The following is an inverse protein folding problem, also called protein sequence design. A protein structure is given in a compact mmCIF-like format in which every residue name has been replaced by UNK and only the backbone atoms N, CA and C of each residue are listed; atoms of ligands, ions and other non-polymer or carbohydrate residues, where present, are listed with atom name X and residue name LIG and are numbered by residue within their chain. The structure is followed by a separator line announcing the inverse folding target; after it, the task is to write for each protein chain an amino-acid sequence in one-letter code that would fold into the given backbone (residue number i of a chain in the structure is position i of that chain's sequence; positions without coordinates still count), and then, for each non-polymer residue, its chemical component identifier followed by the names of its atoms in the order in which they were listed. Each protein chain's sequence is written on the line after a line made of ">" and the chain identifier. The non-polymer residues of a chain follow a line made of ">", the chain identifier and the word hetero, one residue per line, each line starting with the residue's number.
data_IF_251534981352
#
_entry.id   IF_251534981352
#
_cell.length_a   1.000
_cell.length_b   1.000
_cell.length_c   1.000
_cell.angle_alpha   90.00
_cell.angle_beta   90.00
_cell.angle_gamma   90.00
#
_symmetry.space_group_name_H-M   'P 1'
#
loop_
_entity.id
_entity.type
_entity.pdbx_description
1 polymer ?
#
# COMPACT_ATOMS: atom_id res chain seq x y z
N UNK A 1 4.10 7.17 15.90
CA UNK A 1 3.44 6.22 14.80
C UNK A 1 4.45 6.73 13.65
N UNK A 2 4.62 8.29 13.10
CA UNK A 2 5.12 8.65 11.76
C UNK A 2 6.24 8.46 11.96
N UNK A 3 7.21 8.13 12.92
CA UNK A 3 8.89 8.52 13.22
C UNK A 3 9.12 6.88 13.10
N UNK A 4 8.16 5.93 13.43
CA UNK A 4 8.02 4.69 13.18
C UNK A 4 7.82 4.02 12.16
N UNK A 5 7.28 4.77 11.13
CA UNK A 5 6.92 4.53 9.32
C UNK A 5 8.26 5.12 8.81
N UNK A 6 8.78 6.29 8.99
CA UNK A 6 9.90 7.10 8.65
C UNK A 6 10.65 6.18 8.53
N UNK A 7 11.76 5.60 9.34
CA UNK A 7 12.96 5.04 8.79
C UNK A 7 12.72 3.97 8.08
N UNK A 8 11.99 2.65 8.13
CA UNK A 8 11.72 2.12 7.54
C UNK A 8 12.16 2.61 5.62
N UNK A 9 10.54 3.85 5.58
CA UNK A 9 10.36 4.45 4.21
C UNK A 9 11.84 4.90 3.76
N UNK A 10 12.49 5.40 4.35
CA UNK A 10 14.05 6.17 4.35
C UNK A 10 14.73 4.88 3.61
N UNK A 11 15.25 3.72 4.49
CA UNK A 11 15.80 2.72 3.76
C UNK A 11 15.53 2.14 2.86
N UNK A 12 14.17 1.75 2.58
CA UNK A 12 13.75 1.35 1.02
C UNK A 12 14.19 2.24 0.27
N UNK A 13 14.07 3.37 0.51
CA UNK A 13 13.86 4.47 -0.79
C UNK A 13 15.68 4.23 -0.85
N UNK A 14 16.68 4.11 0.11
CA UNK A 14 18.07 4.08 0.04
C UNK A 14 18.59 2.97 -0.81
N UNK A 15 17.81 1.65 -0.54
CA UNK A 15 18.04 0.89 -1.09
C UNK A 15 17.74 0.52 -2.54
N UNK A 16 16.81 1.20 -3.33
CA UNK A 16 16.14 1.15 -4.45
C UNK A 16 16.54 1.24 -5.14
N UNK A 17 16.82 0.02 -6.10
CA UNK A 17 17.76 0.55 -7.42
C UNK A 17 17.24 0.66 -9.10
N UNK A 18 17.72 1.30 -9.99
CA UNK A 18 16.95 1.58 -10.71
C UNK A 18 16.13 0.17 -11.92
N UNK A 19 17.00 -1.09 -11.31
CA UNK A 19 16.16 -1.93 -11.65
C UNK A 19 14.58 -2.15 -11.30
N UNK A 20 14.58 -1.43 -10.25
CA UNK A 20 13.13 -2.01 -8.99
C UNK A 20 12.32 -1.05 -9.96
N UNK A 21 12.77 0.18 -10.36
CA UNK A 21 11.67 1.26 -10.64
C UNK A 21 10.92 0.93 -11.96
N UNK A 22 9.61 1.26 -12.21
CA UNK A 22 8.57 0.68 -12.92
C UNK A 22 7.56 1.95 -13.11
N UNK A 23 6.69 2.04 -14.27
CA UNK A 23 5.80 3.26 -13.87
C UNK A 23 4.40 2.13 -12.96
N UNK A 24 3.70 3.05 -11.86
CA UNK A 24 2.76 2.68 -11.37
C UNK A 24 1.95 3.07 -11.94
N UNK A 25 0.32 2.66 -11.21
CA UNK A 25 -0.49 3.10 -11.54
C UNK A 25 -0.79 4.16 -10.36
N UNK A 26 -0.19 4.04 -9.21
CA UNK A 26 -0.21 5.42 -7.80
C UNK A 26 -1.55 5.47 -7.20
N UNK A 27 -2.98 3.90 -7.46
CA UNK A 27 -3.90 4.53 -6.42
C UNK A 27 -4.55 3.24 -6.77
N UNK A 28 -4.02 2.16 -7.20
CA UNK A 28 -4.61 0.87 -7.26
C UNK A 28 -5.45 0.31 -6.30
N UNK A 29 -6.72 -0.43 -6.60
CA UNK A 29 -7.86 -0.42 -5.12
C UNK A 29 -8.83 -1.17 -6.16
N UNK A 30 -9.65 -1.88 -4.90
CA UNK A 30 -10.82 -2.56 -5.79
C UNK A 30 -11.92 -1.79 -6.56
N UNK A 31 -12.04 -0.22 -6.12
CA UNK A 31 -12.62 0.60 -6.69
C UNK A 31 -12.24 1.06 -8.13
N UNK A 32 -11.24 1.22 -8.49
CA UNK A 32 -9.90 1.08 -9.95
C UNK A 32 -9.73 0.09 -10.16
N UNK A 33 -10.51 -0.61 -10.02
CA UNK A 33 -10.14 -2.36 -11.17
C UNK A 33 -11.60 -2.37 -11.76
N UNK A 34 -12.43 -2.21 -12.66
CA UNK A 34 -13.64 -2.55 -13.38
C UNK A 34 -13.22 -3.43 -13.87
N UNK A 35 -14.81 -4.79 -13.75
CA UNK A 35 -15.30 -5.59 -15.03
C UNK A 35 -16.07 -4.70 -16.08
N UNK A 36 -15.47 -4.97 -17.06
CA UNK A 36 -15.82 -4.41 -18.48
C UNK A 36 -16.47 -5.83 -19.07
N UNK A 37 -17.07 -6.92 -18.69
CA UNK A 37 -17.55 -8.14 -19.35
C UNK A 37 -16.18 -9.21 -19.55
N UNK A 38 -15.49 -8.90 -20.69
CA UNK A 38 -15.04 -9.53 -21.46
C UNK A 38 -13.30 -9.18 -20.82
N UNK A 39 -13.31 -8.40 -20.06
CA UNK A 39 -11.76 -8.35 -19.04
C UNK A 39 -11.79 -7.06 -17.94
N UNK A 40 -11.10 -7.17 -17.63
CA UNK A 40 -10.59 -6.39 -16.20
C UNK A 40 -9.72 -5.33 -16.87
N UNK A 41 -9.85 -4.37 -15.86
CA UNK A 41 -9.20 -2.39 -16.71
C UNK A 41 -9.07 -2.22 -14.92
N UNK A 42 -8.10 -1.42 -15.33
CA UNK A 42 -7.59 -0.61 -14.35
C UNK A 42 -7.78 0.78 -14.83
N UNK A 43 -8.52 2.02 -13.98
CA UNK A 43 -8.82 2.91 -13.91
C UNK A 43 -8.23 4.25 -13.25
N UNK A 44 -8.54 5.67 -14.00
CA UNK A 44 -7.61 6.56 -12.87
C UNK A 44 -6.15 6.49 -12.56
N UNK A 45 -5.49 5.95 -13.22
CA UNK A 45 -4.07 6.05 -13.48
C UNK A 45 -3.26 7.35 -12.91
N UNK A 46 -2.54 7.40 -11.85
CA UNK A 46 -1.63 8.66 -11.47
C UNK A 46 -0.02 8.47 -12.39
N UNK A 47 -0.05 7.54 -12.85
CA UNK A 47 1.23 7.56 -13.65
C UNK A 47 2.65 7.81 -13.07
N UNK A 48 2.53 7.05 -11.77
CA UNK A 48 4.04 7.66 -10.84
C UNK A 48 5.53 6.83 -11.72
N UNK A 49 6.19 7.54 -11.22
CA UNK A 49 7.65 6.03 -11.41
C UNK A 49 8.25 5.79 -9.91
N UNK A 50 8.10 4.67 -9.66
CA UNK A 50 8.70 4.08 -8.40
C UNK A 50 8.78 2.60 -8.47
N UNK A 51 9.22 2.25 -6.48
CA UNK A 51 9.49 0.87 -6.63
C UNK A 51 8.50 -0.12 -7.05
N UNK A 52 8.47 -1.30 -8.02
CA UNK A 52 7.04 -1.81 -8.44
C UNK A 52 6.87 -2.66 -7.06
N UNK A 53 7.27 -3.11 -6.03
CA UNK A 53 6.32 -3.37 -4.59
C UNK A 53 5.49 -2.45 -4.11
N UNK A 54 5.81 -0.94 -4.31
CA UNK A 54 4.88 -0.08 -3.57
C UNK A 54 3.80 -0.08 -4.69
N UNK A 55 3.52 -0.67 -5.97
CA UNK A 55 2.48 -0.71 -6.89
C UNK A 55 1.61 -1.37 -6.35
N UNK A 56 1.52 -1.98 -5.23
CA UNK A 56 0.26 -2.93 -4.40
C UNK A 56 0.39 -2.24 -2.95
N UNK A 57 1.02 -1.17 -2.21
CA UNK A 57 0.97 -1.11 -0.84
C UNK A 57 -0.64 -0.83 -0.40
N UNK A 58 -1.33 -0.10 -1.33
CA UNK A 58 -1.94 0.65 -0.99
C UNK A 58 -3.51 -0.23 -1.10
N UNK A 59 -3.52 -1.26 -1.50
CA UNK A 59 -4.88 -2.71 -1.91
C UNK A 59 -4.63 -3.08 -0.39
N UNK A 60 -3.60 -2.68 0.88
CA UNK A 60 -3.97 -3.50 1.78
C UNK A 60 -4.52 -2.98 2.79
N UNK A 61 -4.67 -1.54 2.32
CA UNK A 61 -5.63 -0.05 3.63
C UNK A 61 -7.60 -0.68 2.89
N UNK A 62 -7.02 -1.36 2.05
CA UNK A 62 -8.63 -1.05 1.16
C UNK A 62 -9.66 -2.05 1.44
N UNK A 63 -11.08 -3.02 1.17
CA UNK A 63 -12.17 -1.71 0.91
C UNK A 63 -12.63 -0.77 2.05
N UNK A 64 -12.33 -2.12 3.14
CA UNK A 64 -13.07 -0.56 4.44
C UNK A 64 -11.93 -1.51 5.51
N UNK A 65 -12.41 -0.43 6.76
CA UNK A 65 -11.21 -1.63 7.78
C UNK A 65 -11.26 -2.27 8.26
N UNK A 66 -12.63 -3.19 8.42
CA UNK A 66 -12.51 -4.67 8.73
C UNK A 66 -12.16 -5.16 7.66
N UNK A 67 -12.34 -5.36 6.36
CA UNK A 67 -12.00 -5.79 5.26
C UNK A 67 -10.25 -5.76 5.38
N UNK A 68 -9.50 -4.75 5.05
CA UNK A 68 -8.12 -4.87 5.50
C UNK A 68 -6.97 -5.64 6.68
N UNK A 69 -8.26 -5.31 7.77
CA UNK A 69 -7.61 -5.86 9.17
C UNK A 69 -7.39 -7.08 8.87
N UNK A 70 -8.82 -8.10 8.83
CA UNK A 70 -9.34 -9.05 8.90
C UNK A 70 -8.71 -10.04 7.99
N UNK A 71 -8.52 -9.54 6.87
CA UNK A 71 -7.25 -10.14 5.78
C UNK A 71 -6.26 -9.54 5.39
N UNK A 72 -5.34 -8.69 6.48
CA UNK A 72 -4.41 -8.59 6.36
C UNK A 72 -2.99 -9.33 5.48
N UNK A 73 -2.77 -10.79 6.52
CA UNK A 73 -1.61 -11.02 6.13
C UNK A 73 -1.56 -12.22 5.11
N UNK A 74 -3.38 -12.92 5.17
CA UNK A 74 -3.84 -13.60 3.17
C UNK A 74 -3.53 -13.06 2.31
N UNK A 75 -3.84 -11.68 2.32
CA UNK A 75 -3.62 -10.51 1.12
C UNK A 75 -1.66 -10.53 1.04
N UNK A 76 -1.47 -10.23 1.77
CA UNK A 76 0.10 -10.56 2.07
C UNK A 76 0.68 -11.25 1.46
N UNK A 77 0.12 -12.60 1.73
CA UNK A 77 0.62 -13.78 1.11
C UNK A 77 0.50 -14.15 -0.14
N UNK A 78 -0.79 -13.90 -0.59
CA UNK A 78 -1.41 -13.44 -1.71
C UNK A 78 -0.98 -12.76 -3.30
N UNK A 79 -0.77 -11.55 -2.92
CA UNK A 79 -0.31 -10.60 -3.28
C UNK A 79 1.37 -11.08 -3.62
N UNK A 80 2.27 -11.05 -2.58
CA UNK A 80 3.34 -11.72 -2.55
C UNK A 80 3.69 -12.62 -3.62
N UNK A 81 2.59 -13.84 -3.63
CA UNK A 81 2.97 -14.85 -4.42
C UNK A 81 2.69 -14.33 -6.18
N UNK A 82 1.53 -13.97 -6.16
CA UNK A 82 1.05 -13.52 -7.24
C UNK A 82 2.06 -12.32 -8.08
N UNK A 83 2.87 -11.40 -7.52
CA UNK A 83 3.58 -10.84 -7.30
C UNK A 83 5.17 -11.00 -7.46
N UNK A 84 5.29 -12.50 -7.02
CA UNK A 84 6.61 -12.73 -7.04
C UNK A 84 7.67 -12.12 -6.05
N UNK A 85 6.90 -11.18 -4.91
CA UNK A 85 7.59 -10.87 -4.50
C UNK A 85 7.62 -11.00 -2.85
N UNK A 86 8.71 -10.86 -1.82
CA UNK A 86 8.92 -11.83 -0.60
C UNK A 86 7.56 -11.15 0.38
N UNK A 87 6.53 -11.45 1.17
CA UNK A 87 5.48 -10.73 1.63
C UNK A 87 6.26 -10.13 3.23
N UNK A 88 7.25 -9.86 3.73
CA UNK A 88 8.30 -9.18 4.33
C UNK A 88 8.71 -7.82 3.41
N UNK A 89 9.07 -7.69 2.58
CA UNK A 89 9.39 -6.79 1.38
C UNK A 89 7.97 -5.74 1.13
N UNK A 90 6.76 -6.84 0.99
CA UNK A 90 5.65 -6.02 0.56
C UNK A 90 4.99 -5.65 1.43
N UNK A 91 5.03 -5.83 2.54
CA UNK A 91 4.60 -5.53 4.58
C UNK A 91 5.98 -3.95 4.94
N UNK A 92 6.56 -4.05 4.50
CA UNK A 92 7.40 -3.03 4.83
C UNK A 92 7.04 -1.49 3.67
N UNK A 93 6.96 -1.61 2.59
CA UNK A 93 6.04 -1.01 1.50
C UNK A 93 4.82 -0.40 1.80
N UNK A 94 3.96 -1.34 2.42
CA UNK A 94 2.87 -0.92 2.72
C UNK A 94 2.90 -0.48 4.11
N UNK A 95 3.67 -0.60 5.47
CA UNK A 95 3.99 0.36 6.14
C UNK A 95 4.59 1.90 5.69
N UNK A 96 5.31 1.90 5.25
CA UNK A 96 6.17 3.30 4.00
C UNK A 96 4.22 3.90 3.71
N UNK A 97 3.63 3.42 2.93
CA UNK A 97 2.51 3.69 2.32
C UNK A 97 1.44 4.03 3.43
N UNK A 98 1.17 3.59 4.32
CA UNK A 98 0.34 3.88 5.51
C UNK A 98 0.86 5.29 5.91
N UNK A 99 2.22 5.31 5.95
CA UNK A 99 2.93 6.94 6.69
C UNK A 99 2.87 8.05 5.78
N UNK A 100 3.01 7.50 4.23
CA UNK A 100 2.63 8.70 3.67
C UNK A 100 1.02 8.96 3.58
N UNK A 101 -0.12 7.98 3.73
CA UNK A 101 -1.36 8.04 4.03
C UNK A 101 -1.74 8.93 4.73
N UNK A 102 -1.37 8.64 5.94
CA UNK A 102 -1.57 9.31 7.45
C UNK A 102 -0.89 10.77 7.68
N UNK A 103 0.55 11.11 6.69
CA UNK A 103 0.70 12.53 6.21
C UNK A 103 0.10 13.76 5.81
N UNK A 104 -0.43 12.76 4.51
CA UNK A 104 -1.36 13.55 3.50
C UNK A 104 -2.91 13.81 4.46
N UNK A 105 -3.82 12.78 5.70
CA UNK A 105 -4.63 13.05 6.39
C UNK A 105 -4.50 13.79 7.28
N UNK A 106 -3.31 14.64 7.84
CA UNK A 106 -2.86 15.13 8.94
C UNK A 106 -3.72 16.57 8.39
N UNK A 107 -3.68 17.13 7.24
CA UNK A 107 -4.02 18.34 6.25
C UNK A 107 -5.40 18.31 6.49
N UNK A 108 -5.88 17.59 6.44
CA UNK A 108 -7.50 17.21 6.99
C UNK A 108 -7.84 17.56 8.15
N UNK A 109 -9.26 18.71 8.62
CA UNK A 109 -9.81 18.34 10.14
C UNK A 109 -10.56 17.41 10.49
N UNK A 110 -10.87 16.36 9.73
CA UNK A 110 -11.47 15.24 10.38
C UNK A 110 -10.39 13.86 9.59
N UNK A 111 -10.28 13.05 10.95
CA UNK A 111 -9.97 11.77 10.97
C UNK A 111 -10.81 10.94 9.47
N UNK A 112 -10.63 10.46 8.26
CA UNK A 112 -10.98 9.70 7.94
C UNK A 112 -11.21 7.73 8.29
N UNK A 113 -11.72 7.34 7.77
CA UNK A 113 -11.26 5.74 7.84
C UNK A 113 -10.85 5.71 7.20
N UNK A 114 -9.94 5.62 6.58
CA UNK A 114 -8.71 5.27 5.33
C UNK A 114 -8.06 5.51 6.33
N UNK A 115 -7.52 7.12 7.08
CA UNK A 115 -6.13 6.97 8.22
C UNK A 115 -6.43 6.63 9.63
N UNK A 116 -7.51 6.20 9.40
CA UNK A 116 -7.88 5.11 10.90
C UNK A 116 -7.12 3.75 10.54
N UNK A 117 -7.69 3.50 9.23
CA UNK A 117 -7.45 1.83 8.79
C UNK A 117 -5.54 1.65 8.01
N UNK A 118 -4.91 3.19 7.66
CA UNK A 118 -3.77 3.07 7.45
C UNK A 118 -2.91 2.62 9.05
N UNK A 119 -3.46 3.61 10.12
CA UNK A 119 -3.24 3.65 11.19
C UNK A 119 -2.65 1.99 11.54
N UNK A 120 -4.07 1.33 11.89
CA UNK A 120 -4.30 -0.01 12.02
C UNK A 120 -3.42 -1.11 11.80
N UNK A 121 -3.35 -1.10 10.34
CA UNK A 121 -2.23 -1.73 9.21
C UNK A 121 -1.09 -1.59 10.08
N UNK A 122 -0.21 -0.46 9.73
CA UNK A 122 0.91 -0.40 9.73
C UNK A 122 1.02 -0.52 11.33
N UNK A 123 0.34 -0.74 13.04
CA UNK A 123 0.36 -0.99 13.76
C UNK A 123 0.66 -2.35 13.73
N UNK A 124 -0.08 -2.81 13.22
CA UNK A 124 -0.30 -4.42 12.91
C UNK A 124 0.86 -4.96 12.37
N UNK A 125 1.81 -4.39 11.39
CA UNK A 125 2.66 -5.00 10.86
C UNK A 125 4.24 -4.85 11.52
N UNK A 126 4.19 -3.25 12.03
CA UNK A 126 5.47 -3.24 12.97
C UNK A 126 5.06 -4.01 14.39
N UNK A 127 4.06 -4.62 14.34
CA UNK A 127 4.29 -5.42 15.95
C UNK A 127 4.08 -6.87 15.83
N UNK A 128 3.87 -7.53 14.49
CA UNK A 128 3.95 -8.73 14.44
C UNK A 128 6.03 -9.17 13.98
#
# INVERSE_FOLDING_TARGET
>A
MLQRVADPAKRLLATTTAADVVVLHGDIHHGNVLDFGDRWAAIDPKALLGHRTFGFANIHCNPTEAGALGNLMARLETIGRLARLAPEVLAEWTIAWCGMSLTWARVDTSPTWHARTARRVAERLIGA
#
